data_IF_303821719194
#
_entry.id   IF_303821719194
#
_cell.length_a   1.000
_cell.length_b   1.000
_cell.length_c   1.000
_cell.angle_alpha   90.00
_cell.angle_beta   90.00
_cell.angle_gamma   90.00
#
_symmetry.space_group_name_H-M   'P 1'
#
loop_
_entity.id
_entity.type
_entity.pdbx_description
1 polymer ?
#
# COMPACT_ATOMS: atom_id res chain seq x y z
N UNK A 1 3.44 8.53 0.06
CA UNK A 1 3.99 9.45 -1.38
C UNK A 1 3.32 8.97 -2.45
N UNK A 2 3.65 9.37 -3.73
CA UNK A 2 2.72 9.00 -5.04
C UNK A 2 3.71 7.79 -5.74
N UNK A 3 3.39 7.07 -6.03
CA UNK A 3 4.22 6.12 -6.48
C UNK A 3 4.15 6.26 -8.39
N UNK A 4 5.10 7.08 -8.83
CA UNK A 4 5.34 6.91 -10.23
C UNK A 4 5.12 5.93 -11.28
N UNK A 5 4.33 5.84 -12.49
CA UNK A 5 4.18 4.77 -13.18
C UNK A 5 5.84 5.34 -14.36
N UNK A 6 6.47 4.22 -15.07
CA UNK A 6 7.77 4.64 -15.48
C UNK A 6 7.21 5.41 -16.72
N UNK A 7 6.47 5.25 -17.32
CA UNK A 7 6.29 6.38 -18.54
C UNK A 7 6.37 7.95 -18.10
N UNK A 8 6.25 7.89 -16.94
CA UNK A 8 6.09 9.87 -15.82
C UNK A 8 4.81 10.13 -16.17
N UNK A 9 3.45 9.75 -16.65
CA UNK A 9 2.45 10.28 -16.94
C UNK A 9 1.62 9.98 -16.16
N UNK A 10 1.41 8.93 -15.12
CA UNK A 10 0.27 8.20 -14.52
C UNK A 10 0.87 7.95 -13.28
N UNK A 11 0.28 8.07 -11.62
CA UNK A 11 0.72 7.89 -10.54
C UNK A 11 -0.02 6.99 -9.88
N UNK A 12 -0.36 6.49 -8.54
CA UNK A 12 -0.78 5.61 -7.79
C UNK A 12 -0.35 6.96 -6.61
N UNK A 13 -1.78 7.24 -5.63
CA UNK A 13 -1.70 7.33 -4.31
C UNK A 13 -2.20 7.06 -3.51
N UNK A 14 -1.43 6.52 -2.12
CA UNK A 14 -2.24 5.41 -1.35
C UNK A 14 -2.38 6.20 -0.23
N UNK A 15 -3.80 5.94 0.20
CA UNK A 15 -4.25 6.53 1.49
C UNK A 15 -5.19 6.00 2.28
N UNK A 16 -5.07 5.24 3.88
CA UNK A 16 -5.48 4.61 4.78
C UNK A 16 -6.68 5.50 5.38
N UNK A 17 -7.69 5.15 5.30
CA UNK A 17 -9.43 5.43 6.02
C UNK A 17 -9.18 4.88 6.90
N UNK A 18 -9.49 5.14 8.18
CA UNK A 18 -10.12 4.65 9.99
C UNK A 18 -11.11 4.89 9.72
N UNK A 19 -12.08 5.64 9.22
CA UNK A 19 -12.93 5.49 9.35
C UNK A 19 -13.72 4.25 8.72
N UNK A 20 -12.92 3.30 7.23
CA UNK A 20 -13.48 2.52 6.72
C UNK A 20 -12.99 1.50 7.25
N UNK A 21 -11.59 1.45 7.95
CA UNK A 21 -10.98 0.21 8.03
C UNK A 21 -10.46 -0.32 6.41
N UNK A 22 -10.04 0.78 5.77
CA UNK A 22 -9.62 0.37 4.28
C UNK A 22 -8.14 1.39 3.73
N UNK A 23 -7.93 0.75 2.96
CA UNK A 23 -6.73 1.31 2.08
C UNK A 23 -7.32 2.06 0.91
N UNK A 24 -7.21 3.57 0.36
CA UNK A 24 -7.71 3.83 -0.78
C UNK A 24 -6.32 3.82 -1.66
N UNK A 25 -6.10 3.06 -3.34
CA UNK A 25 -5.50 3.46 -3.71
C UNK A 25 -5.66 3.96 -5.08
N UNK A 26 -5.49 4.86 -5.34
CA UNK A 26 -6.16 5.92 -6.29
C UNK A 26 -5.08 6.32 -7.42
N UNK A 27 -5.38 5.52 -8.69
CA UNK A 27 -4.68 6.25 -9.79
C UNK A 27 -5.17 7.61 -10.87
N UNK A 28 -4.23 8.43 -11.24
CA UNK A 28 -3.80 9.68 -11.38
C UNK A 28 -3.67 9.70 -12.58
N UNK A 29 -4.02 10.82 -13.20
CA UNK A 29 -3.18 11.38 -14.33
C UNK A 29 -2.01 12.34 -14.05
N UNK A 30 -1.17 12.22 -13.32
CA UNK A 30 -0.27 12.99 -13.11
C UNK A 30 0.40 14.83 -12.95
N UNK A 31 -0.23 15.08 -14.38
CA UNK A 31 0.02 15.75 -14.87
C UNK A 31 -1.38 16.88 -14.59
N UNK A 32 -2.23 16.09 -14.63
CA UNK A 32 -3.24 17.00 -14.47
C UNK A 32 -3.82 16.68 -13.36
N UNK A 33 -3.63 15.87 -12.26
CA UNK A 33 -4.32 15.58 -10.96
C UNK A 33 -4.98 15.01 -10.86
N UNK A 34 -5.49 14.46 -12.00
CA UNK A 34 -7.02 14.11 -12.10
C UNK A 34 -7.13 11.84 -11.68
N UNK A 35 -7.71 12.42 -10.99
CA UNK A 35 -8.21 10.98 -10.40
C UNK A 35 -8.82 9.90 -11.64
N UNK A 36 -9.06 8.65 -11.84
CA UNK A 36 -9.08 7.85 -13.40
C UNK A 36 -9.90 6.69 -12.53
N UNK A 37 -9.41 5.99 -11.76
CA UNK A 37 -9.66 4.98 -10.94
C UNK A 37 -9.56 5.01 -9.30
N UNK A 38 -9.92 4.24 -8.35
CA UNK A 38 -9.65 4.22 -7.20
C UNK A 38 -10.30 3.06 -6.73
N UNK A 39 -9.32 2.37 -6.31
CA UNK A 39 -9.45 0.75 -5.62
C UNK A 39 -9.19 0.93 -3.98
N UNK A 40 -10.26 0.31 -3.36
CA UNK A 40 -10.76 0.14 -2.15
C UNK A 40 -10.50 -1.07 -1.34
N UNK A 41 -9.21 -1.73 -0.33
CA UNK A 41 -8.77 -2.33 0.47
C UNK A 41 -9.03 -2.41 1.48
N UNK A 42 -10.54 -3.59 2.28
CA UNK A 42 -10.82 -3.58 3.38
C UNK A 42 -9.96 -4.31 3.86
N UNK A 43 -8.78 -3.67 5.29
CA UNK A 43 -8.03 -4.13 5.79
C UNK A 43 -7.94 -4.98 7.10
N UNK A 44 -8.65 -4.42 7.98
CA UNK A 44 -9.14 -5.18 8.89
C UNK A 44 -10.11 -5.91 9.38
N UNK A 45 -11.04 -6.27 8.04
CA UNK A 45 -11.96 -7.25 7.70
C UNK A 45 -11.73 -8.34 6.53
N UNK A 46 -11.00 -9.71 6.49
CA UNK A 46 -10.74 -10.14 5.49
C UNK A 46 -11.67 -10.83 4.33
N UNK A 47 -12.48 -10.73 5.32
CA UNK A 47 -14.23 -11.83 4.22
C UNK A 47 -14.79 -9.92 3.49
N UNK A 48 -14.43 -8.92 4.19
CA UNK A 48 -15.05 -7.81 2.85
C UNK A 48 -14.06 -8.17 1.56
N UNK A 49 -14.86 -7.81 0.63
CA UNK A 49 -14.17 -7.97 -0.97
C UNK A 49 -13.70 -6.78 -1.65
N UNK A 50 -12.44 -6.50 -1.79
CA UNK A 50 -11.68 -5.45 -2.72
C UNK A 50 -12.67 -4.77 -4.01
N UNK A 51 -12.56 -3.66 -3.80
CA UNK A 51 -13.70 -3.09 -5.03
C UNK A 51 -13.07 -2.33 -5.74
N UNK A 52 -12.74 -1.98 -6.94
CA UNK A 52 -12.55 -0.64 -7.63
C UNK A 52 -13.90 -0.01 -8.09
N UNK A 53 -13.24 1.45 -8.42
CA UNK A 53 -14.50 2.49 -8.83
C UNK A 53 -13.67 3.39 -9.86
N UNK A 54 -14.79 3.55 -11.14
CA UNK A 54 -14.10 4.29 -12.20
C UNK A 54 -15.19 5.86 -11.94
N UNK A 55 -14.43 7.10 -11.89
CA UNK A 55 -15.76 8.28 -11.54
C UNK A 55 -16.69 8.40 -12.93
N UNK A 56 -17.54 8.01 -12.44
CA UNK A 56 -18.67 8.17 -14.03
C UNK A 56 -18.75 9.15 -14.58
N UNK A 57 -18.57 10.23 -13.59
CA UNK A 57 -18.99 11.81 -13.67
C UNK A 57 -17.88 12.34 -14.50
N UNK A 58 -16.36 11.78 -14.67
CA UNK A 58 -15.21 12.35 -14.69
C UNK A 58 -15.27 12.61 -16.44
N UNK A 59 -14.16 12.65 -16.96
CA UNK A 59 -14.04 12.57 -18.42
C UNK A 59 -13.60 11.38 -18.91
N UNK A 60 -14.49 11.41 -19.82
CA UNK A 60 -13.99 9.55 -20.30
C UNK A 60 -12.75 9.80 -20.61
N UNK A 61 -11.70 8.91 -20.42
CA UNK A 61 -9.95 9.00 -20.78
C UNK A 61 -10.04 7.72 -20.29
N UNK A 62 -9.43 7.21 -21.99
CA UNK A 62 -9.02 5.71 -22.40
C UNK A 62 -7.48 5.21 -21.34
N UNK A 63 -7.40 4.59 -20.53
CA UNK A 63 -6.34 4.10 -19.71
C UNK A 63 -5.79 3.48 -20.55
N UNK A 64 -4.14 3.31 -21.03
CA UNK A 64 -3.65 2.35 -21.48
C UNK A 64 -3.93 1.06 -20.71
N UNK A 65 -3.83 -0.07 -21.38
CA UNK A 65 -3.82 -1.30 -20.84
C UNK A 65 -3.06 -2.11 -19.93
N UNK A 66 -1.87 -1.33 -20.08
CA UNK A 66 -0.39 -1.52 -20.04
C UNK A 66 -0.29 -0.85 -17.95
N UNK A 67 -1.19 0.70 -18.06
CA UNK A 67 -1.15 1.30 -16.98
C UNK A 67 -2.58 0.62 -16.16
N UNK A 68 -2.95 0.29 -16.64
CA UNK A 68 -4.16 -0.45 -15.75
C UNK A 68 -4.14 -2.05 -15.16
N UNK A 69 -3.06 -2.65 -15.77
CA UNK A 69 -2.03 -4.04 -15.45
C UNK A 69 -1.55 -3.32 -14.01
N UNK A 70 -0.22 -2.66 -14.28
CA UNK A 70 0.39 -1.79 -13.18
C UNK A 70 -0.65 -1.76 -12.25
N UNK A 71 -1.65 -0.62 -12.33
CA UNK A 71 -2.17 -0.48 -10.89
C UNK A 71 -3.07 -1.56 -10.48
N UNK A 72 -3.51 -2.31 -11.19
CA UNK A 72 -4.23 -3.91 -10.40
C UNK A 72 -2.90 -4.81 -10.13
N UNK A 73 -1.50 -4.57 -10.37
CA UNK A 73 -0.88 -5.43 -9.83
C UNK A 73 -0.08 -4.51 -8.46
N UNK A 74 -0.44 -3.43 -8.13
CA UNK A 74 -0.63 -2.74 -6.91
C UNK A 74 -1.35 -2.96 -5.78
N UNK A 75 -3.10 -3.18 -6.52
CA UNK A 75 -3.67 -3.26 -5.75
C UNK A 75 -3.70 -4.83 -5.32
N UNK A 76 -3.12 -5.81 -6.13
CA UNK A 76 -3.11 -7.33 -5.52
C UNK A 76 -1.98 -7.39 -4.56
N UNK A 77 -0.56 -6.42 -4.59
CA UNK A 77 -0.05 -6.47 -3.48
C UNK A 77 -0.46 -5.63 -2.06
N UNK A 78 -1.48 -4.65 -2.39
CA UNK A 78 -1.96 -4.29 -1.22
C UNK A 78 -2.95 -5.62 0.09
N UNK A 79 -4.03 -6.28 -0.89
CA UNK A 79 -4.91 -7.22 -0.67
C UNK A 79 -3.88 -7.87 -0.12
N UNK A 80 -2.51 -8.50 -0.73
CA UNK A 80 -1.99 -9.78 0.02
C UNK A 80 -1.45 -9.42 1.22
N UNK A 81 -0.57 -7.92 1.57
CA UNK A 81 -0.36 -7.14 2.87
C UNK A 81 -1.23 -7.67 3.61
N UNK A 82 -2.71 -6.96 3.35
CA UNK A 82 -3.74 -6.54 4.26
C UNK A 82 -4.14 -7.66 4.39
N UNK A 83 -4.31 -8.95 3.99
CA UNK A 83 -4.54 -9.89 4.60
C UNK A 83 -3.42 -11.21 5.04
N UNK A 84 -2.26 -10.02 4.86
CA UNK A 84 -0.92 -11.39 5.46
C UNK A 84 -1.09 -10.77 6.86
N UNK A 85 -1.14 -9.60 7.39
CA UNK A 85 -0.75 -9.51 8.94
C UNK A 85 -2.13 -10.28 9.63
N UNK A 86 -3.20 -10.19 9.00
CA UNK A 86 -4.19 -10.46 10.08
C UNK A 86 -3.96 -12.12 10.17
N UNK A 87 -3.19 -12.60 9.71
CA UNK A 87 -2.99 -13.79 9.74
C UNK A 87 -1.72 -14.08 10.78
N UNK A 88 -1.30 -13.23 11.81
CA UNK A 88 -0.27 -13.03 12.38
C UNK A 88 -0.80 -13.76 13.71
N UNK A 89 0.06 -13.85 14.85
CA UNK A 89 -0.20 -14.11 16.16
C UNK A 89 -1.12 -12.87 16.67
N UNK A 90 -2.22 -13.10 17.59
CA UNK A 90 -3.04 -12.13 17.96
C UNK A 90 -2.45 -11.04 18.56
N UNK A 91 -1.32 -11.06 19.57
CA UNK A 91 -0.70 -9.83 20.02
C UNK A 91 0.02 -8.92 18.72
N UNK A 92 0.70 -9.09 17.46
CA UNK A 92 1.03 -8.79 16.77
C UNK A 92 -0.01 -8.19 15.86
N UNK A 93 -1.26 -8.89 15.60
CA UNK A 93 -2.52 -8.10 15.05
C UNK A 93 -3.26 -6.64 15.72
N UNK A 94 -3.13 -6.65 17.12
CA UNK A 94 -3.32 -5.87 18.04
C UNK A 94 -2.16 -4.91 17.89
N UNK A 95 -1.03 -5.07 17.73
CA UNK A 95 -0.08 -3.97 17.63
C UNK A 95 -0.01 -3.14 16.69
N UNK A 96 -0.51 -3.84 15.29
CA UNK A 96 -0.58 -3.48 13.95
C UNK A 96 -1.74 -1.93 13.85
N UNK A 97 -2.87 -3.05 14.61
CA UNK A 97 -4.23 -2.29 14.47
C UNK A 97 -3.53 -1.08 15.25
N UNK A 98 -3.34 -0.84 16.25
CA UNK A 98 -3.28 0.34 17.23
C UNK A 98 -2.08 1.15 16.49
N UNK A 99 -1.07 1.17 15.69
CA UNK A 99 -0.03 1.74 15.30
C UNK A 99 -1.13 2.07 13.73
N UNK A 100 -1.97 1.57 13.24
CA UNK A 100 -2.68 1.87 11.97
C UNK A 100 -3.48 3.21 12.11
N UNK A 101 -4.38 3.03 13.35
CA UNK A 101 -5.21 3.67 14.08
C UNK A 101 -4.52 5.14 14.61
N UNK A 102 -3.04 4.69 14.99
CA UNK A 102 -2.86 6.61 15.57
C UNK A 102 -2.26 7.18 14.33
N UNK A 103 -1.36 6.39 13.43
CA UNK A 103 0.17 6.93 12.30
C UNK A 103 -1.20 6.78 10.88
N UNK A 104 -2.02 6.09 10.71
CA UNK A 104 -2.79 6.15 9.72
C UNK A 104 -1.96 4.96 8.77
N UNK A 105 -1.23 4.13 9.04
CA UNK A 105 -0.18 3.57 8.13
C UNK A 105 1.06 4.25 7.86
N UNK A 106 0.88 5.63 8.07
CA UNK A 106 2.25 6.64 7.65
C UNK A 106 2.91 7.21 8.88
N UNK A 107 4.18 7.12 8.99
CA UNK A 107 5.07 7.63 10.06
C UNK A 107 6.66 8.19 9.43
N UNK A 108 6.48 9.81 9.76
CA UNK A 108 8.09 10.56 9.50
C UNK A 108 8.74 10.03 9.89
N UNK A 109 10.14 10.44 9.34
CA UNK A 109 11.56 10.57 9.94
C UNK A 109 11.89 10.56 11.17
N UNK A 110 10.98 11.54 11.30
CA UNK A 110 11.14 12.34 13.07
C UNK A 110 10.94 11.57 14.10
N UNK A 111 9.51 11.29 14.23
CA UNK A 111 8.78 10.26 14.75
C UNK A 111 8.90 8.62 14.97
N UNK A 112 9.71 8.05 13.79
CA UNK A 112 10.33 6.98 13.45
C UNK A 112 11.05 6.01 14.88
N UNK A 113 12.25 7.09 14.86
CA UNK A 113 12.80 6.63 15.96
C UNK A 113 12.09 6.24 17.06
N UNK A 114 11.41 6.83 17.85
CA UNK A 114 10.73 6.93 19.13
C UNK A 114 9.38 5.65 18.86
N UNK A 115 9.08 5.45 17.99
CA UNK A 115 7.57 4.88 18.00
C UNK A 115 8.43 3.41 17.74
N UNK A 116 9.85 3.21 16.74
CA UNK A 116 10.42 2.03 16.55
C UNK A 116 11.23 1.21 18.33
N UNK A 117 11.49 2.20 18.99
CA UNK A 117 11.84 2.30 20.36
C UNK A 117 10.41 1.60 21.28
N UNK A 118 9.52 2.58 21.22
CA UNK A 118 7.90 1.57 21.90
C UNK A 118 7.96 0.42 21.47
N UNK A 119 8.09 0.09 20.03
CA UNK A 119 8.07 -1.20 19.83
C UNK A 119 8.89 -2.53 20.41
N UNK A 120 9.69 -1.66 20.63
CA UNK A 120 10.71 -2.56 20.76
C UNK A 120 10.30 -3.36 22.65
N UNK A 121 10.19 -2.16 23.01
CA UNK A 121 10.23 -2.17 24.18
C UNK A 121 8.93 -3.46 25.11
N UNK A 122 8.09 -3.50 23.74
CA UNK A 122 6.44 -3.91 23.84
C UNK A 122 6.29 -5.24 23.28
N UNK A 123 7.46 -5.68 21.87
CA UNK A 123 7.67 -6.85 21.17
C UNK A 123 9.01 -7.42 21.09
N UNK A 124 9.39 -8.77 21.09
CA UNK A 124 10.63 -9.76 20.62
C UNK A 124 11.19 -9.10 19.30
N UNK A 125 12.30 -8.65 19.45
CA UNK A 125 13.09 -8.12 18.18
C UNK A 125 13.20 -8.90 17.23
N UNK A 126 12.24 -10.42 16.88
CA UNK A 126 12.14 -11.03 16.11
C UNK A 126 11.06 -11.27 15.20
N UNK A 127 10.02 -10.03 16.16
CA UNK A 127 8.66 -9.67 15.87
C UNK A 127 8.43 -8.44 14.37
N UNK A 128 9.65 -7.51 15.56
CA UNK A 128 9.67 -6.17 14.34
C UNK A 128 9.04 -6.09 13.28
N UNK A 129 10.42 -7.02 12.40
CA UNK A 129 10.24 -6.72 10.75
C UNK A 129 9.00 -6.99 10.48
N UNK A 130 7.95 -7.62 10.97
CA UNK A 130 6.46 -8.20 10.44
C UNK A 130 5.79 -7.35 10.64
N UNK A 131 6.23 -6.48 11.97
CA UNK A 131 5.09 -5.27 12.40
C UNK A 131 5.04 -3.89 11.95
N UNK A 132 6.08 -3.86 11.49
CA UNK A 132 6.99 -2.38 11.10
C UNK A 132 6.64 -2.84 9.27
N UNK A 133 6.96 -4.08 8.68
CA UNK A 133 6.42 -3.68 7.32
C UNK A 133 4.96 -3.71 7.21
N UNK A 134 4.45 -4.42 8.31
CA UNK A 134 2.30 -4.64 8.01
C UNK A 134 1.99 -2.94 8.21
N UNK A 135 2.02 -2.23 9.61
CA UNK A 135 2.09 -1.42 9.52
C UNK A 135 2.45 0.50 9.02
N UNK A 136 3.59 -0.05 8.34
CA UNK A 136 4.18 1.28 7.62
C UNK A 136 4.40 1.03 6.74
N UNK A 137 4.92 0.12 6.14
CA UNK A 137 5.81 -0.60 4.93
C UNK A 137 6.96 -0.34 4.93
N UNK A 138 7.33 -0.05 6.03
CA UNK A 138 9.32 -0.55 6.24
C UNK A 138 10.12 -1.29 7.06
N UNK A 139 11.27 -1.36 6.63
CA UNK A 139 12.16 -1.84 7.36
C UNK A 139 12.83 -1.08 8.81
N UNK A 140 13.16 -2.19 9.65
CA UNK A 140 13.58 -1.70 10.81
C UNK A 140 14.48 -0.62 10.99
N UNK A 141 15.45 -0.36 9.89
CA UNK A 141 16.35 0.80 9.02
C UNK A 141 15.29 2.00 8.75
N UNK A 142 14.38 1.78 9.00
CA UNK A 142 13.53 2.96 7.96
C UNK A 142 13.54 2.94 6.81
N UNK A 143 13.99 2.25 5.93
CA UNK A 143 13.85 1.80 4.40
C UNK A 143 12.40 1.64 4.62
N UNK A 144 12.12 1.79 3.13
CA UNK A 144 10.66 1.38 2.66
C UNK A 144 10.68 -0.27 2.38
N UNK A 145 9.73 -1.17 2.67
CA UNK A 145 10.53 -2.51 1.77
C UNK A 145 10.08 -2.60 0.38
N UNK A 146 10.78 -3.29 -0.19
CA UNK A 146 11.48 -3.83 -1.50
C UNK A 146 10.25 -4.63 -1.74
N UNK A 147 9.01 -4.15 -2.63
CA UNK A 147 8.34 -5.38 -3.37
C UNK A 147 9.26 -5.66 -4.20
N UNK A 148 9.28 -6.88 -4.84
CA UNK A 148 9.83 -7.16 -5.92
C UNK A 148 9.08 -6.69 -6.72
N UNK A 149 9.40 -5.97 -7.99
CA UNK A 149 8.59 -5.72 -9.23
C UNK A 149 8.46 -7.33 -9.70
N UNK A 150 7.30 -7.31 -10.28
CA UNK A 150 7.01 -9.06 -11.13
C UNK A 150 8.60 -8.48 -11.89
N UNK A 151 9.23 -9.44 -13.04
CA UNK A 151 10.70 -8.92 -13.22
C UNK A 151 10.13 -9.02 -14.65
N UNK A 152 10.49 -7.65 -15.28
CA UNK A 152 10.49 -7.17 -16.55
C UNK A 152 10.59 -8.57 -17.52
N UNK A 153 9.42 -8.46 -18.12
CA UNK A 153 9.80 -9.47 -19.60
C UNK A 153 10.51 -8.80 -19.79
N UNK A 154 12.22 -9.82 -20.31
CA UNK A 154 12.93 -9.52 -20.79
C UNK A 154 12.98 -9.25 -22.34
N UNK A 155 12.93 -8.12 -23.01
CA UNK A 155 12.47 -8.01 -24.00
C UNK A 155 13.74 -8.07 -25.12
N UNK A 156 13.96 -9.53 -24.92
CA UNK A 156 15.60 -10.46 -25.89
C UNK A 156 15.07 -11.10 -26.14
N UNK A 157 13.95 -11.63 -27.59
CA UNK A 157 14.31 -11.97 -28.83
C UNK A 157 13.87 -11.34 -30.13
N UNK A 158 14.56 -10.32 -29.92
CA UNK A 158 15.01 -10.67 -31.66
C UNK A 158 14.54 -10.89 -32.83
N UNK A 159 14.14 -10.01 -33.96
CA UNK A 159 14.55 -10.27 -35.02
C UNK A 159 13.43 -10.92 -36.16
#
# INVERSE_FOLDING_TARGET
MPLPHPNGHYAITAMYSVADDAWYLELELAAEQLHLVTAVVPDEDPAREPTVCFDPRGRHLEVPYEVMRWFMDQVDEQIRSSRAWMQLRPELVEAIYRLRQEYMGFIDDEYFPQVLADIRAALPEADLPAVLSAAFGLNPDGTTVDHPQAPADDEANRT
#
